data_IF_639722732568
#
_entry.id   IF_639722732568
#
_cell.length_a   1.000
_cell.length_b   1.000
_cell.length_c   1.000
_cell.angle_alpha   90.00
_cell.angle_beta   90.00
_cell.angle_gamma   90.00
#
_symmetry.space_group_name_H-M   'P 1'
#
loop_
_entity.id
_entity.type
_entity.pdbx_description
1 polymer ?
#
# COMPACT_ATOMS: atom_id res chain seq x y z
N UNK A 1 13.28 -7.56 -6.56
CA UNK A 1 12.54 -7.47 -8.04
C UNK A 1 12.21 -5.71 -7.26
N UNK A 2 11.65 -5.02 -8.37
CA UNK A 2 12.03 -3.56 -8.13
C UNK A 2 10.16 -3.17 -8.85
N UNK A 3 9.46 -2.62 -7.69
CA UNK A 3 8.11 -2.77 -7.94
C UNK A 3 7.27 -0.95 -7.97
N UNK A 4 6.75 -0.93 -8.82
CA UNK A 4 6.03 0.13 -8.67
C UNK A 4 4.69 0.19 -8.20
N UNK A 5 4.33 0.74 -7.08
CA UNK A 5 2.69 0.41 -6.93
C UNK A 5 2.04 2.05 -7.03
N UNK A 6 0.45 1.99 -8.05
CA UNK A 6 -0.10 3.30 -8.41
C UNK A 6 -1.28 3.18 -6.79
N UNK A 7 -1.23 4.02 -6.18
CA UNK A 7 -2.14 3.85 -4.97
C UNK A 7 -1.62 3.65 -3.58
N UNK A 8 -1.66 4.85 -2.78
CA UNK A 8 -1.46 4.83 -1.35
C UNK A 8 -2.64 3.90 -0.42
N UNK A 9 -3.37 3.86 -1.13
CA UNK A 9 -4.59 3.04 -0.02
C UNK A 9 -3.75 1.88 0.35
N UNK A 10 -5.33 1.07 1.13
CA UNK A 10 -4.96 0.22 1.54
C UNK A 10 -4.62 -1.54 0.71
N UNK A 11 -5.17 -1.47 -0.18
CA UNK A 11 -4.44 -2.64 -1.12
C UNK A 11 -3.26 -2.19 -1.23
N UNK A 12 -2.78 -1.31 -1.72
CA UNK A 12 -1.49 -1.17 -2.04
C UNK A 12 -0.62 -0.93 -1.40
N UNK A 13 -0.83 -0.61 -0.04
CA UNK A 13 0.01 -0.71 1.36
C UNK A 13 0.54 -1.79 1.81
N UNK A 14 -1.08 -2.79 1.67
CA UNK A 14 -1.03 -4.09 1.88
C UNK A 14 -0.12 -4.93 1.46
N UNK A 15 0.05 -4.56 0.17
CA UNK A 15 0.55 -5.47 -0.83
C UNK A 15 2.13 -5.06 -0.90
N UNK A 16 2.67 -4.04 -0.54
CA UNK A 16 4.03 -3.52 -0.33
C UNK A 16 4.56 -4.33 0.67
N UNK A 17 3.28 -4.02 2.32
CA UNK A 17 3.75 -4.76 3.24
C UNK A 17 4.28 -6.52 3.32
N UNK A 18 3.24 -6.82 2.60
CA UNK A 18 3.27 -8.32 1.95
C UNK A 18 5.01 -8.82 1.45
N UNK A 19 4.70 -7.79 0.51
CA UNK A 19 6.38 -8.12 -0.16
C UNK A 19 7.29 -7.80 0.00
N UNK A 20 7.58 -6.68 1.27
CA UNK A 20 8.41 -6.01 2.65
C UNK A 20 8.51 -7.91 3.55
N UNK A 21 7.62 -8.13 3.81
CA UNK A 21 7.05 -9.48 4.46
C UNK A 21 8.36 -10.69 3.97
N UNK A 22 7.49 -11.06 3.08
CA UNK A 22 8.54 -12.12 1.87
C UNK A 22 9.79 -11.86 1.77
N UNK A 23 10.34 -11.36 1.48
CA UNK A 23 11.91 -11.04 0.97
C UNK A 23 11.99 -8.83 1.56
N UNK A 24 12.60 -8.72 2.17
CA UNK A 24 13.10 -7.33 2.53
C UNK A 24 14.08 -6.98 1.19
N UNK A 25 14.26 -7.32 0.38
CA UNK A 25 15.45 -6.68 -1.17
C UNK A 25 14.52 -6.70 -1.87
N UNK A 26 13.35 -6.57 -1.77
CA UNK A 26 12.33 -6.31 -2.84
C UNK A 26 12.46 -4.36 -2.40
N UNK A 27 13.20 -3.78 -3.64
CA UNK A 27 12.64 -2.12 -3.86
C UNK A 27 11.46 -1.89 -4.38
N UNK A 28 10.75 -0.98 -3.23
CA UNK A 28 9.26 -0.77 -3.47
C UNK A 28 8.79 0.76 -3.73
N UNK A 29 8.56 1.22 -4.89
CA UNK A 29 8.28 2.55 -4.44
C UNK A 29 6.61 2.75 -4.70
N UNK A 30 5.69 3.43 -3.53
CA UNK A 30 4.73 4.05 -3.70
C UNK A 30 4.33 5.07 -4.35
N UNK A 31 3.30 5.35 -5.44
CA UNK A 31 2.97 6.72 -5.88
C UNK A 31 1.69 7.15 -5.12
N UNK A 32 1.16 7.93 -4.82
CA UNK A 32 -0.09 8.41 -4.58
C UNK A 32 0.02 9.92 -4.88
N UNK A 33 -1.40 10.40 -5.57
CA UNK A 33 -1.77 11.47 -5.40
C UNK A 33 -2.15 12.82 -4.60
N UNK A 34 -2.83 11.88 -3.69
CA UNK A 34 -3.43 12.79 -2.85
C UNK A 34 -2.59 13.41 -1.68
N UNK A 35 -2.58 14.39 -0.89
CA UNK A 35 -1.85 14.58 0.57
C UNK A 35 -1.76 13.17 1.52
N UNK A 36 -0.32 13.36 2.36
CA UNK A 36 -0.84 12.50 3.21
C UNK A 36 -2.03 12.52 3.94
N UNK A 37 -2.60 13.39 4.32
CA UNK A 37 -3.81 13.49 5.14
C UNK A 37 -5.13 13.79 4.57
N UNK A 38 -4.89 13.35 3.28
CA UNK A 38 -6.06 13.99 2.24
C UNK A 38 -6.75 12.24 2.30
N UNK A 39 -7.49 11.58 3.10
CA UNK A 39 -7.68 10.30 3.34
C UNK A 39 -9.14 10.36 3.35
N UNK A 40 -9.81 9.39 2.11
CA UNK A 40 -11.02 9.16 1.70
C UNK A 40 -11.25 7.80 2.09
N UNK A 41 -12.46 7.41 3.05
CA UNK A 41 -12.98 6.32 2.86
C UNK A 41 -14.41 6.12 4.10
N UNK A 42 -15.01 5.40 4.30
CA UNK A 42 -15.95 4.84 5.50
C UNK A 42 -15.24 4.15 6.13
N UNK A 43 -16.42 3.79 7.22
CA UNK A 43 -15.92 2.69 8.28
C UNK A 43 -15.95 1.50 7.74
N UNK A 44 -15.03 0.45 7.51
CA UNK A 44 -15.22 -0.42 6.62
C UNK A 44 -15.33 -2.11 7.93
N UNK A 45 -15.05 -3.24 7.02
CA UNK A 45 -15.08 -4.09 8.37
C UNK A 45 -14.23 -5.62 7.78
N UNK A 46 -13.70 -5.83 8.20
CA UNK A 46 -12.39 -7.53 7.85
C UNK A 46 -13.77 -8.62 8.04
N UNK A 47 -14.15 -9.18 6.69
CA UNK A 47 -15.10 -10.86 7.20
C UNK A 47 -14.15 -11.41 8.09
N UNK A 48 -14.47 -11.72 9.01
CA UNK A 48 -14.52 -13.11 10.40
C UNK A 48 -14.97 -14.16 9.79
#
# INVERSE_FOLDING_TARGET
>A
MRINVIGGGPAGLYFALLMKKRDPSHNIVLFERNAPDDTFGWGVVFSG
#
